data_IF_159336046982
#
_entry.id   IF_159336046982
#
_cell.length_a   1.000
_cell.length_b   1.000
_cell.length_c   1.000
_cell.angle_alpha   90.00
_cell.angle_beta   90.00
_cell.angle_gamma   90.00
#
_symmetry.space_group_name_H-M   'P 1'
#
loop_
_entity.id
_entity.type
_entity.pdbx_description
1 polymer ?
#
# COMPACT_ATOMS: atom_id res chain seq x y z
N UNK A 1 -33.15 28.00 10.02
CA UNK A 1 -32.59 26.93 9.74
C UNK A 1 -32.24 25.56 10.56
N UNK A 2 -32.10 24.22 10.71
CA UNK A 2 -31.93 23.59 11.13
C UNK A 2 -30.59 22.32 10.47
N UNK A 3 -29.66 22.48 11.55
CA UNK A 3 -28.69 21.73 10.97
C UNK A 3 -29.04 20.18 11.43
N UNK A 4 -28.83 19.37 10.82
CA UNK A 4 -28.57 18.19 11.09
C UNK A 4 -27.36 17.21 11.72
N UNK A 5 -27.24 16.53 12.73
CA UNK A 5 -26.05 15.93 12.80
C UNK A 5 -25.79 15.05 10.89
N UNK A 6 -24.91 14.90 11.09
CA UNK A 6 -23.80 14.49 10.17
C UNK A 6 -23.22 13.64 10.46
N UNK A 7 -23.49 11.99 10.52
CA UNK A 7 -22.66 11.17 11.31
C UNK A 7 -21.16 10.72 10.33
N UNK A 8 -20.41 11.56 10.62
CA UNK A 8 -19.60 10.94 10.06
C UNK A 8 -18.35 10.15 10.74
N UNK A 9 -18.44 8.80 10.02
CA UNK A 9 -17.53 7.73 10.87
C UNK A 9 -15.90 7.98 9.79
N UNK A 10 -15.02 7.50 10.95
CA UNK A 10 -13.63 7.13 10.59
C UNK A 10 -13.64 6.45 9.32
N UNK A 11 -12.89 6.58 8.07
CA UNK A 11 -12.45 5.25 7.27
C UNK A 11 -12.09 4.37 7.21
N UNK A 12 -12.93 3.25 6.88
CA UNK A 12 -12.10 1.82 7.21
C UNK A 12 -11.07 1.79 6.58
N UNK A 13 -10.10 0.95 7.22
CA UNK A 13 -8.42 0.94 7.47
C UNK A 13 -8.70 0.15 5.81
N UNK A 14 -7.50 0.40 4.82
CA UNK A 14 -7.07 0.43 3.81
C UNK A 14 -7.44 -1.31 3.71
N UNK A 15 -7.70 -2.06 2.71
CA UNK A 15 -8.07 -3.36 2.55
C UNK A 15 -8.05 -3.74 0.95
N UNK A 16 -7.51 -5.06 0.37
CA UNK A 16 -7.73 -5.24 -0.97
C UNK A 16 -9.27 -5.32 -1.61
N UNK A 17 -10.04 -5.50 -0.45
CA UNK A 17 -11.26 -5.80 -0.62
C UNK A 17 -11.76 -4.40 -0.97
N UNK A 18 -11.46 -3.76 -0.29
CA UNK A 18 -12.42 -1.94 -0.20
C UNK A 18 -11.40 -0.88 -1.42
N UNK A 19 -10.74 -1.61 -2.09
CA UNK A 19 -10.46 -0.76 -3.55
C UNK A 19 -10.83 -0.51 -4.73
N UNK A 20 -11.09 0.06 -5.38
CA UNK A 20 -12.12 0.41 -6.50
C UNK A 20 -11.44 -0.21 -7.85
N UNK A 21 -11.22 -2.06 -8.27
CA UNK A 21 -10.43 -2.72 -8.76
C UNK A 21 -10.20 -1.78 -10.73
N UNK A 22 -11.81 -1.43 -11.13
CA UNK A 22 -10.87 -1.09 -12.49
C UNK A 22 -10.80 -2.04 -13.15
N UNK A 23 -9.09 -1.82 -14.38
CA UNK A 23 -8.70 -2.61 -15.12
C UNK A 23 -7.58 -3.15 -14.25
N UNK A 24 -7.31 -2.47 -12.86
CA UNK A 24 -6.58 -3.32 -11.88
C UNK A 24 -6.64 -4.97 -11.47
N UNK A 25 -7.54 -5.45 -12.39
CA UNK A 25 -7.30 -7.36 -11.62
C UNK A 25 -6.49 -7.81 -11.12
N UNK A 26 -5.34 -8.03 -12.81
CA UNK A 26 -4.05 -8.60 -12.85
C UNK A 26 -3.38 -8.20 -11.73
N UNK A 27 -3.23 -6.76 -10.52
CA UNK A 27 -2.25 -5.75 -10.37
C UNK A 27 -2.65 -6.92 -8.74
N UNK A 28 -4.72 -6.37 -8.53
CA UNK A 28 -5.07 -7.23 -7.34
C UNK A 28 -4.71 -8.70 -6.65
N UNK A 29 -4.26 -9.95 -8.42
CA UNK A 29 -3.97 -11.11 -8.03
C UNK A 29 -2.51 -11.08 -7.86
N UNK A 30 -1.65 -10.31 -8.34
CA UNK A 30 -0.55 -10.38 -7.78
C UNK A 30 -0.21 -9.85 -6.30
N UNK A 31 -0.42 -9.00 -6.15
CA UNK A 31 -0.93 -8.47 -4.62
C UNK A 31 -1.18 -9.36 -3.52
N UNK A 32 -2.55 -10.02 -4.05
CA UNK A 32 -2.38 -11.32 -3.36
C UNK A 32 -1.81 -12.27 -2.73
N UNK A 33 -0.86 -12.66 -3.89
CA UNK A 33 -0.06 -14.01 -4.59
C UNK A 33 1.14 -13.96 -3.06
N UNK A 34 1.52 -11.93 -3.62
CA UNK A 34 2.42 -12.15 -2.58
C UNK A 34 2.54 -12.13 -1.24
N UNK A 35 1.52 -11.38 -0.88
CA UNK A 35 0.88 -11.06 0.56
C UNK A 35 0.72 -12.33 1.39
N UNK A 36 0.05 -13.42 0.47
CA UNK A 36 0.02 -15.11 1.10
C UNK A 36 1.69 -16.07 0.63
N UNK A 37 2.64 -15.09 0.36
CA UNK A 37 3.92 -15.96 0.03
C UNK A 37 3.45 -16.91 -1.00
N UNK A 38 2.84 -16.86 -1.97
CA UNK A 38 2.84 -17.79 -2.69
C UNK A 38 3.30 -17.48 -4.18
N UNK A 39 3.88 -15.82 -4.63
CA UNK A 39 4.88 -15.26 -5.02
C UNK A 39 5.95 -14.79 -4.23
N UNK A 40 7.34 -14.89 -5.25
CA UNK A 40 8.38 -14.26 -4.82
C UNK A 40 8.85 -13.00 -5.44
N UNK A 41 8.97 -12.36 -5.55
CA UNK A 41 9.67 -11.35 -6.37
C UNK A 41 9.18 -9.60 -5.76
N UNK A 42 9.49 -8.49 -6.47
CA UNK A 42 9.51 -7.31 -6.19
C UNK A 42 8.26 -6.81 -7.44
N UNK A 43 7.25 -5.96 -7.11
CA UNK A 43 6.30 -5.38 -7.73
C UNK A 43 6.79 -4.04 -7.17
N UNK A 44 6.57 -3.03 -8.71
CA UNK A 44 6.71 -1.65 -8.85
C UNK A 44 5.42 -1.10 -8.81
N UNK A 45 4.58 -0.20 -8.15
CA UNK A 45 3.46 0.15 -8.11
C UNK A 45 3.90 1.95 -8.92
N UNK A 46 2.75 1.88 -9.84
CA UNK A 46 3.25 3.50 -10.50
C UNK A 46 1.74 4.22 -10.72
N UNK A 47 1.26 5.38 -10.69
CA UNK A 47 0.16 5.82 -11.03
C UNK A 47 0.14 6.98 -10.93
N UNK A 48 -1.05 7.91 -11.35
CA UNK A 48 -0.87 9.41 -10.55
C UNK A 48 -1.45 9.68 -9.04
N UNK A 49 -1.21 10.73 -8.78
CA UNK A 49 -1.64 11.58 -7.63
C UNK A 49 -3.06 10.75 -7.56
N UNK A 50 -3.48 10.09 -6.08
CA UNK A 50 -4.64 9.95 -6.06
C UNK A 50 -4.93 8.47 -6.48
N UNK A 51 -4.35 7.66 -7.38
CA UNK A 51 -4.38 6.41 -7.66
C UNK A 51 -4.60 4.91 -6.58
N UNK A 52 -4.52 5.78 -5.58
CA UNK A 52 -4.39 4.48 -4.50
C UNK A 52 -3.37 3.49 -4.37
N UNK A 53 -2.22 4.25 -4.75
CA UNK A 53 -0.84 3.48 -4.43
C UNK A 53 -0.34 3.28 -3.04
N UNK A 54 -0.88 4.20 -2.10
CA UNK A 54 -0.53 3.98 -0.44
C UNK A 54 -1.47 2.96 0.19
N UNK A 55 -2.58 2.91 -0.33
CA UNK A 55 -3.71 2.05 0.20
C UNK A 55 -3.72 0.36 -0.46
N UNK A 56 -3.44 0.44 -1.70
CA UNK A 56 -2.17 -0.92 -2.01
C UNK A 56 -1.37 -1.47 -1.46
N UNK A 57 -0.38 -0.55 -1.02
CA UNK A 57 0.78 -1.15 -0.24
C UNK A 57 0.41 -1.15 1.10
N UNK A 58 -0.55 -0.18 1.82
CA UNK A 58 -1.27 -0.78 2.86
C UNK A 58 -1.79 -2.03 3.53
N UNK A 59 -2.90 -2.03 2.86
CA UNK A 59 -4.16 -3.51 2.30
C UNK A 59 -2.78 -4.73 1.93
N UNK A 60 -1.72 -4.93 1.28
CA UNK A 60 -1.04 -5.62 0.88
C UNK A 60 -0.63 -6.06 2.13
N UNK A 61 0.02 -5.38 2.96
CA UNK A 61 0.96 -4.92 4.38
C UNK A 61 -0.21 -6.08 5.28
N UNK A 62 -1.59 -5.57 5.28
CA UNK A 62 -2.28 -5.77 6.43
C UNK A 62 -2.50 -7.09 6.11
N UNK A 63 -2.55 -7.66 4.53
CA UNK A 63 -3.15 -9.19 4.16
C UNK A 63 -2.03 -10.38 4.28
N UNK A 64 -0.46 -10.11 4.44
CA UNK A 64 0.90 -10.20 4.65
C UNK A 64 0.83 -10.73 6.23
N UNK A 65 1.30 -12.21 6.73
CA UNK A 65 1.14 -12.68 7.58
C UNK A 65 2.41 -11.73 8.54
N UNK A 66 3.68 -11.47 7.82
CA UNK A 66 4.74 -10.71 8.33
C UNK A 66 5.31 -9.53 7.26
N UNK A 67 4.54 -8.38 7.79
CA UNK A 67 5.07 -7.22 6.52
C UNK A 67 5.25 -5.82 6.90
N UNK A 68 5.92 -5.03 6.59
CA UNK A 68 5.89 -3.73 6.87
C UNK A 68 5.92 -2.48 5.72
N UNK A 69 4.87 -1.61 6.21
CA UNK A 69 5.11 -0.71 5.28
C UNK A 69 5.96 0.17 6.19
N UNK A 70 6.92 1.03 4.90
CA UNK A 70 7.94 2.18 5.44
C UNK A 70 7.29 3.62 4.24
N UNK A 71 7.78 4.17 4.63
CA UNK A 71 7.80 5.70 3.50
C UNK A 71 9.32 5.55 2.85
N UNK A 72 9.55 6.23 1.94
CA UNK A 72 11.12 5.90 1.28
C UNK A 72 12.07 6.72 2.32
N UNK A 73 11.69 7.33 3.44
CA UNK A 73 12.42 8.42 4.36
C UNK A 73 12.83 7.43 5.64
N UNK A 74 12.02 6.64 5.85
CA UNK A 74 12.65 5.99 6.99
C UNK A 74 13.15 4.83 6.29
N UNK A 75 14.44 4.56 5.27
CA UNK A 75 15.25 3.76 4.64
C UNK A 75 16.46 4.72 4.51
N UNK A 76 16.67 5.83 5.27
CA UNK A 76 18.18 5.94 5.51
C UNK A 76 18.93 5.34 5.78
N UNK A 77 18.82 4.65 6.97
CA UNK A 77 19.96 3.79 7.21
C UNK A 77 19.69 2.10 6.94
N UNK A 78 19.17 1.87 5.63
CA UNK A 78 18.78 0.85 5.49
C UNK A 78 17.34 0.05 5.49
N UNK A 79 17.44 -0.65 4.94
CA UNK A 79 16.28 -2.08 5.33
C UNK A 79 16.55 -2.69 6.44
N UNK A 80 15.19 -2.39 7.20
CA UNK A 80 15.78 -3.29 8.65
C UNK A 80 15.53 -4.80 8.52
N UNK A 81 15.99 -5.71 8.90
CA UNK A 81 15.33 -7.08 9.30
C UNK A 81 14.08 -7.43 9.31
N UNK A 82 14.17 -8.50 8.65
CA UNK A 82 12.40 -9.52 9.06
C UNK A 82 11.50 -8.57 9.00
N UNK A 83 10.94 -8.83 7.62
CA UNK A 83 9.50 -9.94 7.22
C UNK A 83 9.09 -10.34 5.78
N UNK A 84 8.64 -10.64 5.69
CA UNK A 84 8.40 -12.01 4.69
C UNK A 84 8.01 -10.66 3.23
N UNK A 85 7.48 -9.94 3.79
CA UNK A 85 7.17 -8.57 2.73
C UNK A 85 7.62 -7.36 3.20
N UNK A 86 8.12 -6.13 2.63
CA UNK A 86 8.02 -4.80 2.75
C UNK A 86 7.86 -4.36 1.76
N UNK A 87 6.49 -3.28 1.85
CA UNK A 87 5.98 -2.23 1.10
C UNK A 87 6.98 -0.89 1.20
N UNK A 88 7.25 -0.57 0.45
CA UNK A 88 8.32 1.23 0.42
C UNK A 88 7.49 2.00 -0.27
N UNK A 89 7.11 3.10 0.44
CA UNK A 89 6.15 4.19 -0.21
C UNK A 89 6.49 5.22 -0.27
N UNK A 90 6.51 6.00 -1.78
CA UNK A 90 6.96 7.17 -2.23
C UNK A 90 8.93 7.05 -2.72
N UNK A 91 8.53 5.91 -3.30
CA UNK A 91 10.06 5.99 -3.53
C UNK A 91 10.66 7.04 -4.65
N UNK A 92 9.87 7.60 -5.30
CA UNK A 92 10.44 8.47 -6.13
C UNK A 92 10.85 10.12 -5.54
N UNK A 93 10.96 10.17 -4.38
CA UNK A 93 11.29 10.95 -3.64
C UNK A 93 13.31 10.20 -3.10
N UNK A 94 13.43 9.37 -3.61
CA UNK A 94 14.91 8.93 -3.11
C UNK A 94 16.02 9.41 -4.43
N UNK A 95 15.43 10.23 -5.31
CA UNK A 95 16.12 10.87 -6.07
C UNK A 95 16.42 12.75 -5.73
N UNK A 96 18.04 12.58 -5.40
CA UNK A 96 18.30 13.89 -4.97
C UNK A 96 17.27 15.12 -5.50
N UNK A 97 16.63 16.34 -4.92
CA UNK A 97 16.23 17.68 -5.61
C UNK A 97 17.38 17.97 -6.67
N UNK A 98 17.44 18.10 -7.88
CA UNK A 98 18.16 18.30 -8.93
C UNK A 98 17.24 20.13 -8.74
#
# INVERSE_FOLDING_TARGET
MKQLVLDIHLDAPPTLENFFVGDNAPLLASLRAVALGQQQGHIYLWGTAGAGRSHLLRATCAAASAARYLPISALVDGVPPSPALVAVDDVHRLGGST
#
